data_IF_758908798130
#
_entry.id   IF_758908798130
#
_cell.length_a   1.000
_cell.length_b   1.000
_cell.length_c   1.000
_cell.angle_alpha   90.00
_cell.angle_beta   90.00
_cell.angle_gamma   90.00
#
_symmetry.space_group_name_H-M   'P 1'
#
loop_
_entity.id
_entity.type
_entity.pdbx_description
1 polymer ?
#
# COMPACT_ATOMS: atom_id res chain seq x y z
N UNK A 1 -11.86 7.03 5.74
CA UNK A 1 -12.02 5.88 6.40
C UNK A 1 -13.67 6.41 7.21
N UNK A 2 -13.75 7.30 7.59
CA UNK A 2 -14.97 8.54 7.05
C UNK A 2 -16.49 7.76 7.23
N UNK A 3 -16.42 7.56 5.88
CA UNK A 3 -17.34 7.12 4.74
C UNK A 3 -18.31 5.82 5.71
N UNK A 4 -16.86 4.98 5.96
CA UNK A 4 -17.48 3.36 6.15
C UNK A 4 -18.08 3.83 7.87
N UNK A 5 -17.08 4.53 8.71
CA UNK A 5 -17.88 4.92 10.11
C UNK A 5 -18.98 5.14 10.08
N UNK A 6 -19.36 6.09 9.39
CA UNK A 6 -20.70 6.84 8.88
C UNK A 6 -21.68 5.58 8.70
N UNK A 7 -21.55 4.85 7.87
CA UNK A 7 -22.67 3.87 7.44
C UNK A 7 -22.09 2.80 8.16
N UNK A 8 -21.90 2.57 9.30
CA UNK A 8 -21.81 1.23 10.34
C UNK A 8 -21.54 0.08 9.02
N UNK A 9 -20.63 -0.06 8.48
CA UNK A 9 -19.90 -1.01 7.63
C UNK A 9 -19.29 -2.23 8.20
N UNK A 10 -19.91 -3.73 8.25
CA UNK A 10 -19.61 -4.63 8.86
C UNK A 10 -17.83 -5.02 9.35
N UNK A 11 -16.90 -4.49 8.29
CA UNK A 11 -15.43 -4.11 8.40
C UNK A 11 -15.30 -2.79 9.15
N UNK A 12 -15.80 -2.75 10.18
CA UNK A 12 -14.96 -1.48 10.89
C UNK A 12 -13.79 -1.26 11.48
N UNK A 13 -13.11 -2.52 11.41
CA UNK A 13 -11.40 -2.89 11.89
C UNK A 13 -10.65 -2.71 10.88
N UNK A 14 -9.90 -1.16 10.35
CA UNK A 14 -8.71 -1.24 9.23
C UNK A 14 -8.01 -1.04 9.79
N UNK A 15 -6.89 -0.79 9.61
CA UNK A 15 -5.41 -0.33 9.77
C UNK A 15 -5.27 0.60 8.24
N UNK A 16 -4.64 1.90 9.00
CA UNK A 16 -4.31 2.48 7.87
C UNK A 16 -2.72 2.84 8.23
N UNK A 17 -1.66 2.26 6.66
CA UNK A 17 -0.75 2.64 7.02
C UNK A 17 0.03 3.47 6.35
N UNK A 18 0.65 4.53 6.66
CA UNK A 18 1.11 6.33 6.34
C UNK A 18 2.75 5.78 6.06
N UNK A 19 3.46 5.98 4.80
CA UNK A 19 4.97 5.71 4.84
C UNK A 19 5.03 7.44 4.88
N UNK A 20 6.05 7.81 5.81
CA UNK A 20 6.85 9.06 5.10
C UNK A 20 7.67 8.81 3.89
N UNK A 21 7.10 10.12 3.20
CA UNK A 21 8.67 10.35 1.86
C UNK A 21 8.53 9.04 0.93
N UNK A 22 7.38 8.38 1.27
CA UNK A 22 6.67 7.16 -0.07
C UNK A 22 5.89 7.64 -0.89
N UNK A 23 6.04 7.74 -2.02
CA UNK A 23 5.31 7.90 -3.13
C UNK A 23 3.97 6.75 -3.69
N UNK A 24 3.47 7.29 -5.10
CA UNK A 24 2.66 6.31 -5.30
C UNK A 24 3.12 4.90 -5.86
N UNK A 25 4.66 4.65 -5.79
CA UNK A 25 5.12 3.86 -6.40
C UNK A 25 5.14 2.30 -5.32
N UNK A 26 4.67 1.84 -4.56
CA UNK A 26 4.76 0.82 -3.31
C UNK A 26 4.40 -0.19 -4.30
N UNK A 27 5.59 -1.29 -4.14
CA UNK A 27 5.48 -2.35 -4.96
C UNK A 27 5.55 -3.69 -4.28
N UNK A 28 5.77 -4.93 -4.58
CA UNK A 28 6.33 -6.28 -3.92
C UNK A 28 8.17 -5.75 -3.70
N UNK A 29 8.73 -6.50 -2.39
CA UNK A 29 9.57 -5.83 -1.84
C UNK A 29 10.85 -6.15 -3.24
N UNK A 30 11.55 -5.45 -2.99
CA UNK A 30 12.68 -5.23 -3.83
C UNK A 30 12.76 -4.84 -5.31
N UNK A 31 11.49 -4.47 -5.66
CA UNK A 31 11.16 -4.24 -7.41
C UNK A 31 11.69 -2.85 -7.34
N UNK A 32 12.03 -2.22 -8.61
CA UNK A 32 12.76 -0.83 -8.56
C UNK A 32 11.39 0.20 -8.50
N UNK A 33 11.73 0.85 -7.77
CA UNK A 33 10.55 1.91 -7.74
C UNK A 33 10.83 3.32 -8.74
N UNK A 34 10.50 3.55 -9.00
CA UNK A 34 10.57 4.72 -9.77
C UNK A 34 10.24 5.82 -8.96
N UNK A 35 10.60 7.34 -9.09
CA UNK A 35 9.60 8.48 -8.36
C UNK A 35 8.94 8.94 -9.76
N UNK A 36 9.35 8.52 -11.30
CA UNK A 36 8.30 9.21 -12.27
C UNK A 36 8.47 8.05 -13.21
N UNK A 37 6.84 8.06 -13.48
CA UNK A 37 6.46 7.54 -15.10
C UNK A 37 6.10 7.65 -16.53
N UNK A 38 6.06 7.51 -17.76
CA UNK A 38 5.45 7.51 -18.21
C UNK A 38 4.08 7.01 -18.92
N UNK A 39 2.76 8.06 -18.28
CA UNK A 39 1.38 7.53 -18.78
C UNK A 39 1.27 7.40 -19.98
N UNK A 40 -0.04 6.77 -20.61
CA UNK A 40 -0.51 6.65 -22.00
C UNK A 40 -0.94 7.39 -22.14
N UNK A 41 -0.22 8.19 -22.26
CA UNK A 41 -0.54 9.46 -23.06
C UNK A 41 1.03 10.10 -23.67
N UNK A 42 1.80 9.66 -22.73
CA UNK A 42 2.91 9.73 -23.30
C UNK A 42 4.08 10.96 -22.45
N UNK A 43 3.06 11.56 -21.57
CA UNK A 43 3.52 12.55 -20.11
C UNK A 43 4.46 12.13 -19.44
N UNK A 44 5.33 12.21 -18.82
CA UNK A 44 6.59 12.22 -17.54
C UNK A 44 5.00 12.48 -16.35
N UNK A 45 5.03 11.72 -15.50
CA UNK A 45 4.46 12.08 -14.22
C UNK A 45 5.14 11.76 -13.02
N UNK A 46 5.21 12.65 -12.24
CA UNK A 46 5.88 12.54 -10.65
C UNK A 46 4.70 11.77 -9.68
N UNK A 47 5.78 10.62 -9.67
CA UNK A 47 4.93 9.38 -8.72
C UNK A 47 5.64 9.93 -7.03
N UNK A 48 6.24 10.95 -6.91
CA UNK A 48 6.06 10.97 -5.82
C UNK A 48 7.36 10.24 -4.63
N UNK A 49 7.41 10.69 -4.04
CA UNK A 49 8.48 9.81 -2.89
C UNK A 49 10.16 9.99 -2.98
N UNK A 50 10.84 9.21 -2.42
CA UNK A 50 12.39 9.11 -2.65
C UNK A 50 12.29 7.49 -2.61
N UNK A 51 13.34 7.17 -3.01
CA UNK A 51 14.17 5.32 -4.05
C UNK A 51 13.62 4.76 -2.92
N UNK A 52 14.96 5.36 -1.72
CA UNK A 52 14.77 4.66 0.17
C UNK A 52 13.60 4.60 0.57
N UNK A 53 12.76 5.80 0.89
CA UNK A 53 11.30 5.24 1.12
C UNK A 53 10.65 4.56 0.42
N UNK A 54 10.35 4.54 -0.99
CA UNK A 54 9.67 3.66 -1.76
C UNK A 54 10.07 2.46 -1.77
N UNK A 55 11.00 1.84 -1.53
CA UNK A 55 11.88 0.71 -1.33
C UNK A 55 11.26 0.33 0.19
N UNK A 56 11.49 0.77 1.65
CA UNK A 56 11.40 0.61 2.46
C UNK A 56 9.90 0.44 2.48
N UNK A 57 8.72 1.14 2.13
CA UNK A 57 8.07 1.24 2.31
C UNK A 57 7.18 -0.30 1.58
N UNK A 58 7.85 -0.75 0.55
CA UNK A 58 7.45 -1.97 -0.29
C UNK A 58 7.65 -3.42 0.53
N UNK A 59 8.88 -3.11 1.31
CA UNK A 59 8.84 -4.12 2.06
C UNK A 59 8.14 -4.31 3.33
N UNK A 60 7.81 -3.38 3.98
CA UNK A 60 6.92 -3.02 5.17
C UNK A 60 5.63 -3.67 5.04
N UNK A 61 4.93 -2.84 3.89
CA UNK A 61 3.79 -3.20 3.63
C UNK A 61 3.63 -4.50 3.05
N UNK A 62 4.51 -5.02 1.87
CA UNK A 62 4.24 -6.74 1.75
C UNK A 62 4.58 -7.54 3.28
N UNK A 63 4.99 -7.17 3.93
CA UNK A 63 4.71 -7.83 5.24
C UNK A 63 3.60 -7.68 5.87
N UNK A 64 3.14 -6.66 6.00
CA UNK A 64 1.58 -6.30 6.69
C UNK A 64 0.59 -7.22 5.80
N UNK A 65 0.68 -7.01 4.59
CA UNK A 65 -0.48 -7.82 3.61
C UNK A 65 -0.33 -8.93 3.79
N UNK A 66 0.78 -10.17 4.06
CA UNK A 66 0.83 -11.47 4.53
C UNK A 66 0.13 -11.75 5.72
N UNK A 67 0.10 -11.11 6.72
CA UNK A 67 0.21 -11.13 8.15
C UNK A 67 -1.28 -10.43 8.02
N UNK A 68 -1.67 -9.69 7.50
CA UNK A 68 -2.85 -9.23 7.30
C UNK A 68 -4.21 -10.60 6.54
N UNK A 69 -3.83 -11.32 5.56
CA UNK A 69 -4.13 -12.28 4.90
C UNK A 69 -4.02 -13.65 5.79
N UNK A 70 -2.97 -13.99 6.11
CA UNK A 70 -2.61 -15.10 7.00
C UNK A 70 -3.90 -14.94 7.93
N UNK A 71 -4.18 -13.81 9.24
CA UNK A 71 -5.03 -14.02 10.10
C UNK A 71 -6.42 -14.08 9.52
N UNK A 72 -6.89 -13.19 8.13
CA UNK A 72 -7.82 -13.38 7.51
C UNK A 72 -8.34 -15.25 7.56
N UNK A 73 -7.92 -15.59 6.50
CA UNK A 73 -7.87 -16.76 6.12
C UNK A 73 -7.65 -17.64 7.13
N UNK A 74 -7.18 -17.47 8.28
CA UNK A 74 -6.87 -18.90 9.11
C UNK A 74 -8.96 -18.40 9.87
N UNK A 75 -9.70 -17.60 9.71
CA UNK A 75 -11.21 -17.68 9.96
C UNK A 75 -11.78 -18.10 9.29
N UNK A 76 -11.61 -18.79 8.23
CA UNK A 76 -12.32 -19.29 7.59
C UNK A 76 -12.03 -21.39 7.11
N UNK A 77 -11.22 -21.27 7.85
CA UNK A 77 -10.38 -22.67 7.80
C UNK A 77 -11.18 -23.38 9.55
N UNK A 78 -11.71 -22.91 10.29
CA UNK A 78 -12.60 -23.57 11.48
C UNK A 78 -13.94 -23.30 11.44
#
# INVERSE_FOLDING_TARGET
>A
MERLRTHEHPYIVFKNLVYPNAGHSIYIPYLLASTSGVAGNGKVWLMGGTTPANAAASVESWREILDFFGHESEKFTQ
#
